data_IF_093823617248
#
_entry.id   IF_093823617248
#
_cell.length_a   1.000
_cell.length_b   1.000
_cell.length_c   1.000
_cell.angle_alpha   90.00
_cell.angle_beta   90.00
_cell.angle_gamma   90.00
#
_symmetry.space_group_name_H-M   'P 1'
#
loop_
_entity.id
_entity.type
_entity.pdbx_description
1 polymer ?
#
# COMPACT_ATOMS: atom_id res chain seq x y z
N UNK A 1 7.83 -45.18 -10.63
CA UNK A 1 8.67 -44.17 -10.59
C UNK A 1 8.14 -43.18 -11.19
N UNK A 2 8.00 -42.38 -11.01
CA UNK A 2 7.05 -40.90 -11.65
C UNK A 2 6.82 -39.94 -10.54
N UNK A 3 7.98 -38.89 -10.66
CA UNK A 3 7.40 -37.52 -9.92
C UNK A 3 8.86 -36.68 -9.85
N UNK A 4 8.86 -36.52 -10.68
CA UNK A 4 10.25 -35.63 -11.00
C UNK A 4 10.50 -34.34 -12.08
N UNK A 5 9.02 -33.94 -12.82
CA UNK A 5 9.11 -32.23 -13.59
C UNK A 5 8.12 -31.88 -12.98
N UNK A 6 8.14 -30.83 -11.74
CA UNK A 6 7.25 -29.52 -11.74
C UNK A 6 8.29 -28.73 -11.09
N UNK A 7 9.25 -28.40 -11.53
CA UNK A 7 10.15 -26.91 -11.22
C UNK A 7 9.90 -26.43 -12.60
N UNK A 8 9.92 -24.93 -11.92
CA UNK A 8 9.75 -23.67 -13.09
C UNK A 8 8.07 -23.02 -13.36
N UNK A 9 7.85 -21.94 -13.60
CA UNK A 9 6.36 -21.39 -13.37
C UNK A 9 6.06 -21.03 -11.78
N UNK A 10 7.09 -20.92 -10.88
CA UNK A 10 6.61 -19.66 -9.90
C UNK A 10 6.57 -18.70 -10.57
N UNK A 11 4.92 -18.02 -11.21
CA UNK A 11 4.94 -17.17 -11.57
C UNK A 11 4.83 -15.97 -10.72
N UNK A 12 6.00 -15.52 -10.98
CA UNK A 12 6.01 -13.88 -9.99
C UNK A 12 5.43 -13.00 -11.08
N UNK A 13 3.77 -12.94 -10.38
CA UNK A 13 3.05 -11.92 -10.34
C UNK A 13 3.88 -10.55 -9.23
N UNK A 14 4.76 -10.67 -8.91
CA UNK A 14 5.42 -8.87 -8.44
C UNK A 14 4.75 -7.89 -9.99
N UNK A 15 3.55 -7.80 -10.25
CA UNK A 15 3.62 -7.08 -11.18
C UNK A 15 4.55 -5.84 -10.37
N UNK A 16 5.56 -5.26 -10.48
CA UNK A 16 6.49 -4.08 -11.09
C UNK A 16 5.30 -3.14 -11.67
N UNK A 17 4.19 -2.51 -10.82
CA UNK A 17 3.18 -1.67 -11.59
C UNK A 17 4.80 -0.73 -11.92
N UNK A 18 5.06 -0.60 -12.84
CA UNK A 18 6.03 0.67 -13.41
C UNK A 18 5.69 1.74 -12.75
N UNK A 19 6.77 2.37 -12.06
CA UNK A 19 6.35 3.95 -11.49
C UNK A 19 5.99 4.52 -12.58
N UNK A 20 4.77 4.94 -12.43
CA UNK A 20 4.09 6.14 -13.45
C UNK A 20 4.59 7.29 -13.69
N UNK A 21 4.83 7.73 -14.92
CA UNK A 21 5.37 9.78 -14.79
C UNK A 21 4.12 10.29 -15.37
N UNK A 22 3.95 11.25 -14.20
CA UNK A 22 2.72 11.88 -14.21
C UNK A 22 3.24 13.55 -14.19
N UNK A 23 2.02 13.97 -14.97
CA UNK A 23 1.89 15.52 -14.99
C UNK A 23 0.95 16.26 -13.81
N UNK A 24 1.52 17.41 -13.26
CA UNK A 24 0.74 17.54 -12.20
C UNK A 24 -0.07 18.75 -13.00
N UNK A 25 -1.32 19.32 -13.26
CA UNK A 25 -2.01 20.21 -14.23
C UNK A 25 -2.97 21.14 -13.18
N UNK A 26 -2.32 22.56 -12.83
CA UNK A 26 -3.32 23.38 -11.73
C UNK A 26 -2.70 24.63 -11.64
N UNK A 27 -3.22 25.46 -10.68
CA UNK A 27 -2.87 26.70 -10.29
C UNK A 27 -1.42 26.20 -9.48
N UNK A 28 -0.28 27.11 -9.36
CA UNK A 28 0.55 27.22 -8.38
C UNK A 28 0.94 26.44 -6.61
N UNK A 29 -0.36 27.08 -6.32
CA UNK A 29 -0.61 26.82 -5.08
C UNK A 29 -0.99 25.50 -4.56
N UNK A 30 -2.02 24.95 -5.87
CA UNK A 30 -2.68 23.59 -5.68
C UNK A 30 -1.64 22.19 -6.55
N UNK A 31 -0.48 23.08 -7.02
CA UNK A 31 0.36 21.64 -7.79
C UNK A 31 0.77 21.17 -6.56
N UNK A 32 1.68 22.80 -6.02
CA UNK A 32 2.42 22.25 -4.56
C UNK A 32 1.62 21.42 -3.45
N UNK A 33 0.45 21.69 -3.47
CA UNK A 33 -0.87 21.05 -2.73
C UNK A 33 -0.25 19.58 -2.87
N UNK A 34 -0.85 19.30 -3.98
CA UNK A 34 -0.76 17.99 -4.47
C UNK A 34 0.22 17.22 -5.00
N UNK A 35 1.40 17.91 -5.15
CA UNK A 35 2.45 17.12 -4.98
C UNK A 35 2.32 17.06 -3.16
N UNK A 36 2.97 17.59 -2.78
CA UNK A 36 2.99 17.16 -0.75
C UNK A 36 1.77 16.31 -0.82
N UNK A 37 0.80 16.02 -1.33
CA UNK A 37 0.11 14.70 -1.05
C UNK A 37 0.24 13.95 -1.80
N UNK A 38 0.70 13.66 -2.74
CA UNK A 38 0.93 12.60 -3.50
C UNK A 38 2.54 11.76 -2.77
N UNK A 39 3.60 12.94 -2.04
CA UNK A 39 4.86 12.45 -1.52
C UNK A 39 4.27 11.60 -0.05
N UNK A 40 3.17 11.98 0.36
CA UNK A 40 2.50 11.69 1.64
C UNK A 40 1.98 10.65 1.20
N UNK A 41 1.50 9.91 0.15
CA UNK A 41 0.78 9.17 -0.08
C UNK A 41 1.40 7.55 -0.41
N UNK A 42 1.42 6.51 0.20
CA UNK A 42 2.38 5.67 0.46
C UNK A 42 2.05 3.98 -0.44
N UNK A 43 3.04 4.06 -1.01
CA UNK A 43 2.16 2.49 -2.50
C UNK A 43 1.84 3.08 -3.62
N UNK A 44 1.71 4.44 -3.64
CA UNK A 44 1.39 5.11 -5.18
C UNK A 44 2.53 4.82 -5.55
N UNK A 45 2.82 4.30 -6.67
CA UNK A 45 3.97 4.12 -7.39
C UNK A 45 3.73 5.17 -9.02
N UNK A 46 4.15 6.04 -8.36
CA UNK A 46 3.96 7.18 -9.33
C UNK A 46 5.70 8.48 -9.34
N UNK A 47 5.88 8.68 -10.42
CA UNK A 47 6.97 9.27 -10.38
C UNK A 47 6.68 10.62 -11.20
N UNK A 48 6.50 12.13 -10.20
CA UNK A 48 6.03 13.25 -10.56
C UNK A 48 7.21 13.97 -12.00
N UNK A 49 6.80 13.91 -13.22
CA UNK A 49 7.77 14.10 -14.24
C UNK A 49 7.85 15.62 -14.44
N UNK A 50 6.52 16.51 -14.01
CA UNK A 50 6.87 18.07 -14.08
C UNK A 50 5.27 18.54 -13.61
N UNK A 51 5.23 19.64 -13.33
CA UNK A 51 4.45 20.70 -13.22
C UNK A 51 3.83 21.89 -14.53
N UNK A 52 2.56 21.14 -14.91
CA UNK A 52 2.19 21.70 -15.95
C UNK A 52 1.18 23.44 -15.53
N UNK A 53 1.61 24.63 -15.33
CA UNK A 53 0.79 25.50 -14.91
C UNK A 53 1.30 26.94 -15.02
N UNK A 54 -0.13 28.00 -15.40
CA UNK A 54 0.62 29.26 -15.94
C UNK A 54 2.01 29.57 -15.50
N UNK A 55 2.47 30.13 -15.89
CA UNK A 55 4.06 30.96 -15.89
C UNK A 55 4.65 31.18 -14.88
N UNK A 56 5.44 31.40 -13.69
CA UNK A 56 5.41 31.19 -12.16
C UNK A 56 5.47 32.64 -12.32
N UNK A 57 5.02 33.31 -11.04
CA UNK A 57 4.78 34.88 -11.24
C UNK A 57 6.43 34.85 -9.83
N UNK A 58 6.71 36.15 -9.45
CA UNK A 58 6.96 36.62 -8.52
C UNK A 58 6.55 36.29 -7.39
N UNK A 59 6.91 35.48 -6.44
CA UNK A 59 6.32 35.30 -5.04
C UNK A 59 5.12 34.01 -5.32
N UNK A 60 5.13 33.28 -6.40
CA UNK A 60 4.10 31.97 -6.47
C UNK A 60 5.13 31.11 -5.54
N UNK A 61 3.85 30.14 -4.96
CA UNK A 61 4.76 28.96 -4.17
C UNK A 61 5.37 28.43 -5.51
N UNK A 62 6.35 27.57 -4.76
CA UNK A 62 7.11 26.82 -6.04
C UNK A 62 7.05 25.41 -5.77
N UNK A 63 6.28 23.96 -6.70
CA UNK A 63 6.63 23.32 -6.68
C UNK A 63 8.02 22.80 -6.57
N UNK A 64 8.09 21.27 -6.36
CA UNK A 64 9.51 20.67 -6.86
C UNK A 64 9.55 20.13 -7.70
N UNK A 65 8.45 19.69 -8.17
CA UNK A 65 8.38 19.35 -9.57
C UNK A 65 8.86 20.38 -10.61
N UNK A 66 9.96 20.07 -11.80
CA UNK A 66 10.22 21.25 -12.80
C UNK A 66 8.68 21.83 -14.12
N UNK A 67 8.89 22.95 -13.61
CA UNK A 67 7.66 23.45 -14.93
C UNK A 67 7.68 22.75 -15.69
N UNK A 68 6.66 22.22 -16.26
CA UNK A 68 6.88 21.95 -18.00
C UNK A 68 6.41 22.73 -18.86
N UNK A 69 5.67 23.49 -18.58
CA UNK A 69 4.91 24.41 -19.55
C UNK A 69 3.40 24.68 -19.19
N UNK A 70 2.89 25.61 -19.61
CA UNK A 70 1.41 26.15 -19.18
C UNK A 70 0.39 25.05 -19.82
N UNK A 71 -0.84 25.22 -19.65
CA UNK A 71 -1.87 24.57 -20.10
C UNK A 71 -2.10 24.24 -21.18
N UNK A 72 -2.00 25.46 -22.17
CA UNK A 72 -2.38 25.36 -23.64
C UNK A 72 -1.27 24.18 -24.29
N UNK A 73 -0.14 23.74 -23.65
CA UNK A 73 0.35 22.84 -24.85
C UNK A 73 0.39 21.32 -23.81
N UNK A 74 -0.09 20.93 -22.98
CA UNK A 74 -0.70 19.88 -22.17
C UNK A 74 -0.70 18.51 -23.38
N UNK A 75 -1.17 18.77 -24.41
CA UNK A 75 -1.26 17.83 -25.85
C UNK A 75 0.27 17.19 -26.02
N UNK A 76 1.14 18.68 -25.80
CA UNK A 76 2.64 18.08 -26.33
C UNK A 76 3.49 17.64 -25.21
N UNK A 77 3.06 18.32 -23.85
CA UNK A 77 4.24 17.81 -23.01
C UNK A 77 3.99 16.70 -22.29
N UNK A 78 3.17 16.00 -22.37
CA UNK A 78 2.53 14.79 -22.10
C UNK A 78 3.32 13.89 -22.84
N UNK A 79 3.38 14.05 -24.67
CA UNK A 79 4.14 13.22 -25.29
C UNK A 79 6.09 13.41 -24.66
N UNK A 80 6.52 14.39 -24.91
CA UNK A 80 7.96 15.12 -24.14
C UNK A 80 8.15 14.23 -22.75
N UNK A 81 7.33 14.89 -21.79
CA UNK A 81 7.95 14.01 -20.97
C UNK A 81 6.91 12.46 -20.50
N UNK A 82 6.49 11.70 -21.31
CA UNK A 82 6.42 10.06 -21.55
C UNK A 82 5.30 10.35 -20.17
N UNK A 83 4.19 10.77 -20.35
CA UNK A 83 3.45 10.89 -19.06
C UNK A 83 2.15 9.57 -19.11
N UNK A 84 2.23 9.51 -18.50
CA UNK A 84 1.04 7.38 -18.46
C UNK A 84 -0.08 8.15 -17.40
N UNK A 85 0.05 9.29 -16.85
CA UNK A 85 -1.18 9.63 -15.90
C UNK A 85 -0.88 11.62 -15.79
N UNK A 86 -2.16 12.24 -15.54
CA UNK A 86 -2.41 13.48 -15.88
C UNK A 86 -3.14 13.22 -14.45
N UNK A 87 -2.54 14.25 -13.92
CA UNK A 87 -3.18 14.42 -12.00
C UNK A 87 -3.73 16.16 -12.31
N UNK A 88 -5.36 16.52 -12.41
CA UNK A 88 -5.95 17.92 -12.26
C UNK A 88 -5.92 18.24 -11.20
N UNK A 89 -5.37 19.24 -10.84
CA UNK A 89 -5.75 20.20 -9.50
C UNK A 89 -6.86 20.98 -9.90
N UNK A 90 -8.05 20.77 -9.42
CA UNK A 90 -9.18 21.04 -9.50
C UNK A 90 -9.43 22.39 -8.64
N UNK A 91 -8.41 23.98 -8.86
CA UNK A 91 -8.20 24.73 -7.69
C UNK A 91 -9.28 25.69 -8.80
N UNK A 92 -8.98 26.62 -9.75
CA UNK A 92 -9.71 27.50 -10.42
C UNK A 92 -10.00 27.02 -11.97
N UNK A 93 -9.66 25.63 -12.41
CA UNK A 93 -10.42 24.94 -13.12
C UNK A 93 -12.07 24.15 -12.86
N UNK A 94 -12.96 25.25 -13.89
CA UNK A 94 -14.44 24.67 -13.62
C UNK A 94 -14.22 22.97 -14.73
N UNK A 95 -14.87 22.65 -13.23
CA UNK A 95 -15.12 21.27 -13.57
C UNK A 95 -15.60 20.20 -14.89
N UNK A 96 -15.95 21.34 -15.64
CA UNK A 96 -16.11 21.41 -17.49
C UNK A 96 -15.06 21.53 -18.09
N UNK A 97 -14.15 22.04 -18.05
CA UNK A 97 -12.74 22.21 -18.32
C UNK A 97 -11.94 21.22 -18.30
N UNK A 98 -12.11 20.25 -17.04
CA UNK A 98 -10.99 19.50 -16.89
C UNK A 98 -11.61 17.63 -17.65
N UNK A 99 -13.19 17.87 -17.87
CA UNK A 99 -13.67 16.86 -18.28
C UNK A 99 -13.49 16.63 -19.85
N UNK A 100 -13.17 18.56 -20.44
CA UNK A 100 -13.35 18.58 -22.27
C UNK A 100 -12.45 18.03 -22.17
N UNK A 101 -10.66 18.31 -21.39
CA UNK A 101 -9.55 17.99 -21.43
C UNK A 101 -9.57 16.51 -21.62
N UNK A 102 -9.72 15.76 -20.39
CA UNK A 102 -10.15 13.90 -20.59
C UNK A 102 -10.34 13.66 -21.58
N UNK A 103 -11.48 14.24 -21.96
CA UNK A 103 -12.19 13.35 -23.60
C UNK A 103 -11.14 14.21 -24.82
N UNK A 104 -10.79 14.94 -24.94
CA UNK A 104 -9.85 15.33 -26.07
C UNK A 104 -8.54 14.61 -25.74
N UNK A 105 -8.56 14.19 -24.99
CA UNK A 105 -7.07 13.10 -24.21
C UNK A 105 -7.29 11.76 -24.48
N UNK A 106 -8.58 11.71 -24.17
CA UNK A 106 -9.28 9.78 -24.67
C UNK A 106 -8.14 9.29 -25.37
N UNK A 107 -8.02 9.55 -26.76
CA UNK A 107 -7.66 8.64 -27.25
C UNK A 107 -5.64 8.05 -27.55
N UNK A 108 -5.53 8.53 -26.33
CA UNK A 108 -3.89 7.81 -25.66
C UNK A 108 -4.45 7.30 -24.40
N UNK A 109 -3.52 5.93 -24.45
CA UNK A 109 -3.82 5.15 -23.08
C UNK A 109 -2.83 6.27 -22.40
N UNK A 110 -3.97 6.76 -21.56
CA UNK A 110 -3.37 8.15 -20.41
C UNK A 110 -4.34 7.72 -19.19
N UNK A 111 -4.21 7.91 -17.84
CA UNK A 111 -4.74 7.94 -16.76
C UNK A 111 -4.98 9.05 -16.30
N UNK A 112 -5.94 9.28 -15.99
CA UNK A 112 -6.45 10.52 -15.56
C UNK A 112 -6.94 10.61 -13.89
N UNK A 113 -6.48 11.41 -13.38
CA UNK A 113 -7.20 11.68 -12.13
C UNK A 113 -7.22 13.17 -11.70
N UNK A 114 -8.60 13.37 -10.80
CA UNK A 114 -8.65 14.96 -10.16
C UNK A 114 -8.36 15.23 -8.93
N UNK A 115 -7.91 15.98 -8.36
CA UNK A 115 -7.48 16.61 -6.76
C UNK A 115 -8.27 17.45 -6.73
N UNK A 116 -9.75 17.53 -5.78
CA UNK A 116 -10.44 18.43 -5.42
C UNK A 116 -9.46 19.68 -4.57
N UNK A 117 -10.64 20.76 -4.95
CA UNK A 117 -9.84 22.23 -3.86
C UNK A 117 -10.13 22.17 -2.64
N UNK A 118 -8.66 21.82 -2.00
CA UNK A 118 -8.83 22.16 -0.36
C UNK A 118 -8.96 20.81 0.14
N UNK A 119 -8.89 19.91 -0.58
CA UNK A 119 -9.58 18.57 -0.20
C UNK A 119 -7.97 17.80 -0.10
N UNK A 120 -7.91 16.36 0.78
CA UNK A 120 -6.49 16.11 0.69
C UNK A 120 -7.19 14.82 0.06
N UNK A 121 -7.47 14.52 -1.21
CA UNK A 121 -7.57 12.96 -1.66
C UNK A 121 -7.35 13.49 -3.33
N UNK A 122 -7.38 12.17 -4.37
CA UNK A 122 -7.49 12.79 -5.40
C UNK A 122 -8.52 11.52 -5.95
N UNK A 123 -9.42 11.99 -7.19
CA UNK A 123 -10.87 11.02 -7.56
C UNK A 123 -10.15 10.72 -8.79
N UNK A 124 -9.92 8.97 -9.60
CA UNK A 124 -10.06 8.59 -10.05
C UNK A 124 -11.24 7.78 -10.84
N UNK A 125 -11.09 7.06 -11.95
CA UNK A 125 -12.53 6.37 -12.52
C UNK A 125 -12.49 5.09 -12.12
N UNK A 126 -11.96 4.55 -11.23
CA UNK A 126 -11.96 3.32 -10.53
C UNK A 126 -11.40 3.64 -8.72
N UNK A 127 -11.06 4.63 -8.11
CA UNK A 127 -10.76 4.84 -6.79
C UNK A 127 -10.64 6.09 -6.75
N UNK A 128 -10.66 6.37 -5.42
CA UNK A 128 -10.59 7.30 -4.33
C UNK A 128 -9.27 7.62 -3.65
N UNK A 129 -7.85 8.17 -3.80
CA UNK A 129 -7.05 8.08 -2.90
C UNK A 129 -7.07 9.38 -1.61
N UNK A 130 -7.29 8.88 -0.59
CA UNK A 130 -6.88 10.26 0.50
C UNK A 130 -5.97 9.95 1.61
N UNK A 131 -5.50 11.20 1.62
CA UNK A 131 -4.38 11.59 2.39
C UNK A 131 -4.83 10.96 3.95
N UNK A 132 -4.27 10.15 4.66
CA UNK A 132 -4.05 9.33 5.41
C UNK A 132 -4.31 7.79 5.14
N UNK A 133 -4.68 7.20 4.30
CA UNK A 133 -4.75 5.92 3.70
C UNK A 133 -6.13 5.69 3.44
N UNK A 134 -6.49 5.44 2.67
CA UNK A 134 -7.59 4.61 1.83
C UNK A 134 -8.25 3.62 2.92
N UNK A 135 -9.38 4.11 3.69
CA UNK A 135 -9.83 2.90 4.61
C UNK A 135 -10.65 2.05 3.60
N UNK A 136 -11.04 2.59 2.27
CA UNK A 136 -11.68 1.43 1.67
C UNK A 136 -11.31 0.58 0.75
N UNK A 137 -9.90 1.05 0.87
CA UNK A 137 -8.97 -0.18 0.06
C UNK A 137 -8.33 -0.97 0.56
N UNK A 138 -8.03 -1.35 1.74
CA UNK A 138 -7.58 -2.13 3.10
C UNK A 138 -8.25 -3.48 2.92
N UNK A 139 -7.58 -4.41 2.32
CA UNK A 139 -8.30 -6.09 2.26
C UNK A 139 -8.35 -6.83 3.63
N UNK A 140 -7.86 -6.03 4.61
CA UNK A 140 -8.28 -6.31 5.92
C UNK A 140 -9.33 -5.46 6.75
N UNK A 141 -9.88 -4.59 5.96
CA UNK A 141 -11.56 -3.91 6.22
C UNK A 141 -12.86 -4.88 5.40
N UNK A 142 -12.41 -5.73 4.41
CA UNK A 142 -13.49 -6.57 3.92
C UNK A 142 -13.17 -7.90 4.71
N UNK A 143 -15.11 -8.01 4.97
CA UNK A 143 -15.36 -9.50 5.53
C UNK A 143 -14.72 -10.95 4.76
N UNK A 144 -14.13 -11.06 3.71
CA UNK A 144 -13.70 -11.93 2.69
C UNK A 144 -12.48 -12.15 3.23
N UNK A 145 -11.42 -11.75 3.50
CA UNK A 145 -10.16 -11.47 3.85
C UNK A 145 -9.54 -11.89 5.56
N UNK A 146 -10.84 -11.01 6.25
CA UNK A 146 -10.90 -11.29 7.46
C UNK A 146 -11.07 -12.70 7.96
N UNK A 147 -12.36 -13.11 7.07
CA UNK A 147 -12.65 -14.46 7.66
C UNK A 147 -11.32 -15.31 7.03
N UNK A 148 -10.81 -15.19 5.81
CA UNK A 148 -10.21 -16.71 5.57
C UNK A 148 -8.46 -16.19 6.87
N UNK A 149 -8.29 -14.90 7.15
CA UNK A 149 -7.07 -14.70 7.90
C UNK A 149 -7.63 -15.42 9.26
N UNK A 150 -9.01 -15.16 9.64
CA UNK A 150 -9.43 -16.32 10.93
C UNK A 150 -9.68 -17.80 11.00
N UNK A 151 -10.00 -18.15 9.38
CA UNK A 151 -9.51 -19.52 9.38
C UNK A 151 -8.04 -20.12 9.55
N UNK A 152 -7.43 -19.26 8.77
CA UNK A 152 -5.93 -19.45 8.99
C UNK A 152 -5.16 -19.50 10.12
N UNK A 153 -5.77 -18.72 11.10
CA UNK A 153 -5.09 -18.50 12.62
C UNK A 153 -5.63 -20.10 13.37
N UNK A 154 -7.33 -20.03 12.91
CA UNK A 154 -7.67 -21.61 13.83
C UNK A 154 -6.59 -22.86 13.47
N UNK A 155 -6.84 -22.75 12.16
CA UNK A 155 -6.07 -24.45 11.42
C UNK A 155 -4.99 -24.52 11.75
N UNK A 156 -3.44 -23.38 12.00
CA UNK A 156 -2.82 -23.44 11.69
C UNK A 156 -2.42 -23.63 13.36
N UNK A 157 -3.33 -22.48 14.16
CA UNK A 157 -2.75 -23.11 15.86
C UNK A 157 -3.12 -24.25 16.07
N UNK A 158 -4.41 -24.82 15.62
CA UNK A 158 -4.55 -26.27 16.27
C UNK A 158 -4.07 -26.72 15.75
N UNK A 159 -3.27 -27.13 14.33
CA UNK A 159 -2.38 -27.65 14.24
C UNK A 159 -0.85 -27.79 14.56
N UNK A 160 -0.34 -26.59 15.20
CA UNK A 160 1.10 -26.65 16.11
C UNK A 160 0.75 -26.84 17.63
N UNK A 161 -0.58 -26.89 17.97
CA UNK A 161 -0.88 -27.06 19.18
C UNK A 161 -0.79 -28.83 19.55
N UNK A 162 -1.67 -29.54 18.71
CA UNK A 162 -1.74 -30.77 18.19
C UNK A 162 -0.03 -31.64 18.04
N UNK A 163 0.85 -30.74 17.29
CA UNK A 163 1.99 -30.87 17.09
C UNK A 163 3.04 -31.10 18.02
N UNK A 164 2.73 -29.80 18.74
CA UNK A 164 3.48 -29.59 20.07
C UNK A 164 4.25 -30.04 21.04
N UNK A 165 3.61 -31.27 21.51
CA UNK A 165 4.71 -32.17 22.41
C UNK A 165 5.74 -32.41 21.72
N UNK A 166 5.92 -32.87 20.16
CA UNK A 166 6.55 -33.04 19.70
C UNK A 166 7.78 -31.61 19.28
N UNK A 167 7.31 -30.51 18.98
CA UNK A 167 7.80 -29.24 18.51
C UNK A 167 8.34 -28.50 20.13
N UNK A 168 8.37 -29.23 21.01
CA UNK A 168 8.36 -28.35 22.51
C UNK A 168 10.08 -28.26 22.12
N UNK A 169 11.01 -28.58 21.87
CA UNK A 169 12.58 -28.34 22.03
C UNK A 169 12.41 -27.33 20.42
N UNK A 170 12.12 -27.51 19.72
CA UNK A 170 12.51 -26.68 18.50
C UNK A 170 11.33 -25.00 19.05
N UNK A 171 10.90 -24.32 19.93
CA UNK A 171 10.41 -23.09 19.91
C UNK A 171 11.24 -22.49 20.99
N UNK A 172 11.84 -21.72 21.16
CA UNK A 172 12.89 -20.22 21.84
C UNK A 172 12.10 -20.01 23.28
N UNK A 173 11.05 -20.00 23.52
CA UNK A 173 9.73 -19.94 24.89
C UNK A 173 8.77 -21.06 24.68
N UNK A 174 8.97 -22.15 25.02
CA UNK A 174 7.73 -22.92 24.36
C UNK A 174 6.40 -22.48 25.13
N UNK A 175 6.57 -22.10 26.58
CA UNK A 175 5.43 -21.85 27.77
C UNK A 175 4.65 -20.68 26.31
N UNK A 176 5.65 -19.59 26.08
CA UNK A 176 4.98 -18.20 25.64
C UNK A 176 4.17 -18.74 24.39
N UNK A 177 4.83 -19.75 23.98
CA UNK A 177 4.49 -19.99 22.32
C UNK A 177 3.24 -20.48 22.58
N UNK A 178 2.96 -22.04 23.19
CA UNK A 178 1.57 -22.24 23.60
C UNK A 178 0.84 -21.55 24.25
N UNK A 179 1.13 -20.41 25.16
CA UNK A 179 0.15 -19.40 25.72
C UNK A 179 -0.67 -18.95 24.43
N UNK A 180 0.29 -18.06 23.21
CA UNK A 180 -0.45 -17.52 22.38
C UNK A 180 -0.89 -18.47 21.30
N UNK A 181 -0.33 -19.42 21.24
CA UNK A 181 -1.64 -20.62 20.32
C UNK A 181 -2.71 -20.67 21.14
N UNK A 182 -3.14 -21.15 22.04
CA UNK A 182 -4.36 -20.93 22.72
C UNK A 182 -5.16 -20.22 22.94
N UNK A 183 -4.54 -18.57 23.15
CA UNK A 183 -5.00 -17.14 22.15
C UNK A 183 -5.57 -17.48 21.28
N UNK A 184 -4.25 -17.47 19.97
CA UNK A 184 -5.20 -17.76 18.66
C UNK A 184 -6.29 -18.21 18.47
N UNK A 185 -6.26 -19.77 18.71
CA UNK A 185 -7.21 -20.29 18.52
C UNK A 185 -8.85 -19.80 19.51
N UNK A 186 -8.51 -19.51 20.29
CA UNK A 186 -9.92 -19.06 21.30
C UNK A 186 -10.33 -17.54 20.62
N UNK A 187 -9.15 -16.86 19.90
CA UNK A 187 -9.28 -15.86 19.08
C UNK A 187 -9.38 -14.19 20.16
N UNK A 188 -8.80 -14.25 20.62
CA UNK A 188 -7.89 -13.15 21.46
C UNK A 188 -6.54 -12.88 21.11
N UNK A 189 -5.74 -13.41 20.00
CA UNK A 189 -4.81 -13.14 19.39
C UNK A 189 -4.83 -13.49 17.99
N UNK A 190 -3.92 -13.14 17.03
CA UNK A 190 -4.11 -13.78 15.81
C UNK A 190 -2.81 -13.85 15.39
N UNK A 191 -2.30 -14.79 14.42
CA UNK A 191 -0.95 -15.49 14.45
C UNK A 191 0.13 -14.49 13.86
N UNK A 192 -0.53 -13.42 12.82
CA UNK A 192 0.71 -12.52 12.79
C UNK A 192 -0.29 -11.24 12.41
N UNK A 193 -0.02 -9.91 13.40
CA UNK A 193 -0.35 -9.15 13.34
C UNK A 193 0.96 -7.91 13.09
N UNK A 194 -0.19 -6.89 13.04
CA UNK A 194 0.84 -5.56 13.12
C UNK A 194 1.85 -5.44 13.70
N UNK A 195 2.80 -4.67 13.64
CA UNK A 195 3.94 -4.62 14.09
C UNK A 195 4.01 -3.02 15.41
N UNK A 196 3.60 -2.07 14.87
CA UNK A 196 3.41 -0.92 15.56
C UNK A 196 1.87 -0.24 15.54
N UNK A 197 0.87 -1.20 15.00
CA UNK A 197 -0.79 -0.56 14.63
C UNK A 197 -0.69 1.11 14.95
N UNK A 198 0.11 1.74 13.54
CA UNK A 198 -0.28 2.77 13.13
C UNK A 198 -1.69 3.04 12.62
N UNK A 199 -1.76 4.58 12.42
CA UNK A 199 -2.99 5.25 12.60
C UNK A 199 -3.58 4.99 11.18
N UNK A 200 -5.08 4.80 11.15
CA UNK A 200 -5.71 4.67 10.18
C UNK A 200 -6.09 2.69 9.52
N UNK A 201 -5.09 2.11 10.49
CA UNK A 201 -5.56 0.67 10.44
C UNK A 201 -6.86 0.13 10.58
N UNK A 202 -6.66 -0.97 9.94
CA UNK A 202 -8.01 -1.73 10.55
C UNK A 202 -8.14 -2.20 11.74
N UNK A 203 -8.87 -2.33 12.51
CA UNK A 203 -8.24 -3.29 14.00
C UNK A 203 -8.24 -4.49 14.01
N UNK A 204 -6.87 -5.02 14.33
CA UNK A 204 -6.89 -6.30 14.42
C UNK A 204 -6.47 -6.85 15.08
N UNK A 205 -6.44 -8.03 15.67
CA UNK A 205 -6.07 -8.84 17.36
C UNK A 205 -4.27 -8.52 16.97
N UNK A 206 -4.24 -8.81 18.39
CA UNK A 206 -2.33 -8.45 18.66
C UNK A 206 -1.84 -10.18 17.92
N UNK A 207 -0.82 -9.65 17.30
CA UNK A 207 0.07 -10.97 16.92
C UNK A 207 0.57 -11.64 17.39
N UNK A 208 0.96 -12.83 17.45
CA UNK A 208 2.24 -13.17 17.94
C UNK A 208 3.54 -13.24 17.02
N UNK A 209 3.28 -12.71 15.33
CA UNK A 209 4.25 -12.61 14.74
C UNK A 209 3.98 -11.10 14.08
N UNK A 210 4.81 -10.27 13.38
CA UNK A 210 4.75 -9.48 12.65
C UNK A 210 5.40 -9.52 11.50
N UNK A 211 5.07 -9.05 10.33
CA UNK A 211 5.29 -8.38 8.96
C UNK A 211 6.81 -8.46 9.38
N UNK A 212 7.47 -7.76 9.82
CA UNK A 212 8.77 -7.34 10.76
C UNK A 212 9.84 -8.63 10.55
N UNK A 213 9.28 -9.93 11.17
CA UNK A 213 10.16 -11.33 11.67
C UNK A 213 10.42 -11.93 10.05
N UNK A 214 9.98 -10.97 8.40
CA UNK A 214 10.39 -11.11 7.40
C UNK A 214 11.96 -11.15 7.75
N UNK A 215 11.75 -9.51 7.87
CA UNK A 215 13.15 -8.76 7.55
C UNK A 215 14.78 -9.13 8.21
N UNK A 216 15.97 -9.20 7.74
CA UNK A 216 17.01 -9.49 9.02
C UNK A 216 17.38 -8.28 9.73
N UNK A 217 17.12 -7.30 9.14
CA UNK A 217 17.19 -5.90 10.04
C UNK A 217 16.45 -5.28 11.00
N UNK A 218 16.70 -4.85 12.37
CA UNK A 218 15.43 -4.08 12.28
C UNK A 218 15.11 -2.67 11.88
N UNK A 219 13.84 -2.59 11.75
CA UNK A 219 13.19 -1.10 11.24
C UNK A 219 13.03 -0.47 11.74
N UNK A 220 13.34 1.08 11.67
CA UNK A 220 12.76 1.80 12.23
C UNK A 220 11.24 2.47 12.24
N UNK A 221 10.95 3.12 13.13
CA UNK A 221 9.19 3.29 13.41
C UNK A 221 8.51 3.46 12.05
N UNK A 222 9.10 4.68 11.17
CA UNK A 222 8.27 4.77 10.48
C UNK A 222 8.51 3.76 9.20
N UNK A 223 9.49 2.63 8.98
CA UNK A 223 9.64 1.56 8.05
C UNK A 223 8.27 0.70 8.45
N UNK A 224 8.11 0.53 10.06
CA UNK A 224 6.91 -0.33 10.39
C UNK A 224 5.67 0.48 10.55
N UNK A 225 5.16 1.70 10.09
CA UNK A 225 4.02 1.58 9.99
C UNK A 225 3.87 1.47 8.23
N UNK A 226 4.94 2.08 7.61
CA UNK A 226 4.48 1.39 5.97
C UNK A 226 4.62 0.19 5.84
N UNK A 227 5.33 -1.02 6.98
CA UNK A 227 4.83 -2.45 6.02
C UNK A 227 3.53 -3.23 6.63
N UNK A 228 2.39 -2.15 8.01
CA UNK A 228 2.05 -2.66 8.42
C UNK A 228 0.70 -2.18 7.08
N UNK A 229 0.87 -0.93 6.90
CA UNK A 229 -0.03 0.07 5.93
C UNK A 229 -0.10 -1.14 4.41
N UNK A 230 1.21 -1.52 4.34
CA UNK A 230 1.31 -2.17 2.65
C UNK A 230 0.86 -3.91 3.34
N UNK A 231 0.30 -4.43 4.55
CA UNK A 231 0.22 -5.95 4.82
C UNK A 231 -1.30 -5.41 4.82
N UNK A 232 -1.93 -4.43 5.67
CA UNK A 232 -3.73 -4.37 5.39
C UNK A 232 -4.48 -4.17 4.20
N UNK A 233 -3.39 -3.47 3.35
CA UNK A 233 -4.32 -2.98 2.06
C UNK A 233 -4.08 -4.14 1.11
N UNK A 234 -2.61 -4.99 1.13
CA UNK A 234 -2.74 -6.42 -0.18
C UNK A 234 -2.58 -7.41 0.48
N UNK A 235 -3.44 -7.78 1.74
CA UNK A 235 -3.65 -8.89 2.38
C UNK A 235 -4.33 -10.03 1.74
N UNK A 236 -3.16 -11.26 2.02
CA UNK A 236 -3.25 -12.25 1.36
C UNK A 236 -2.85 -13.38 2.21
N UNK A 237 -3.90 -14.57 2.34
CA UNK A 237 -4.10 -15.92 3.47
C UNK A 237 -2.33 -16.51 3.18
N UNK A 238 -1.77 -16.46 1.97
CA UNK A 238 -0.68 -17.13 1.53
C UNK A 238 0.56 -16.33 2.10
N UNK A 239 0.56 -15.34 2.03
CA UNK A 239 1.71 -14.49 3.05
C UNK A 239 1.57 -14.74 4.04
N UNK A 240 0.35 -14.65 5.09
CA UNK A 240 0.61 -15.52 6.31
C UNK A 240 1.33 -16.93 6.40
N UNK A 241 0.75 -17.70 5.65
CA UNK A 241 1.43 -18.87 5.44
C UNK A 241 2.98 -18.92 5.12
N UNK A 242 3.53 -18.04 4.65
CA UNK A 242 4.54 -18.03 4.15
C UNK A 242 5.81 -17.97 5.45
N UNK A 243 5.20 -16.60 5.59
CA UNK A 243 5.89 -16.10 7.42
C UNK A 243 6.18 -17.31 8.25
N UNK A 244 4.93 -17.46 8.21
CA UNK A 244 4.49 -18.58 9.59
C UNK A 244 5.64 -20.12 9.42
N UNK A 245 5.50 -20.71 8.35
CA UNK A 245 6.31 -21.04 7.73
C UNK A 245 8.03 -21.20 8.16
N UNK A 246 8.44 -19.78 7.93
CA UNK A 246 9.94 -19.44 7.64
C UNK A 246 10.01 -18.77 9.74
N UNK A 247 8.76 -18.88 10.04
CA UNK A 247 8.79 -17.69 11.48
C UNK A 247 8.65 -18.53 12.41
N UNK A 248 7.74 -19.95 12.58
CA UNK A 248 7.39 -20.49 13.21
C UNK A 248 7.64 -20.81 14.55
N UNK A 249 9.20 -20.92 14.61
CA UNK A 249 9.70 -21.30 15.81
C UNK A 249 9.88 -19.86 16.34
N UNK A 250 9.62 -19.22 16.57
CA UNK A 250 10.07 -17.23 17.00
C UNK A 250 8.70 -17.08 17.58
N UNK A 251 7.34 -17.85 17.24
CA UNK A 251 6.20 -17.92 18.08
C UNK A 251 6.11 -17.66 19.72
N UNK A 252 6.09 -16.61 20.09
CA UNK A 252 6.36 -16.32 21.62
C UNK A 252 7.40 -15.64 22.19
N UNK A 253 8.13 -15.19 21.12
CA UNK A 253 9.07 -14.22 21.11
C UNK A 253 8.52 -12.88 21.18
N UNK A 254 8.39 -12.20 21.62
CA UNK A 254 8.26 -10.63 21.62
C UNK A 254 8.96 -10.22 21.20
N UNK A 255 9.43 -9.87 20.42
CA UNK A 255 10.14 -8.24 19.92
C UNK A 255 8.86 -7.12 19.86
N UNK A 256 9.15 -6.90 21.48
CA UNK A 256 8.17 -5.52 21.70
C UNK A 256 9.73 -4.63 21.33
N UNK A 257 9.77 -3.72 20.47
CA UNK A 257 10.26 -2.48 20.20
C UNK A 257 9.68 -1.29 21.09
#
# INVERSE_FOLDING_TARGET
RGLLNRREKGSFFITEERSRRALLVGAAADVVRVEGLLRGVWGYPITIAGAVMPPPEPGDPQPQAPWAGPPEQLAALIGLYRADEIIFCQGDYESGQILDQMAQLAERTLRFKIAPPGRDFLIGPQNILTAGGDSGALALNQPGPRRAKRWLDRLVSGLLLTTFPLLFWAYRRPGMAARGLWRSLLGQATLVGYSGGGEGLPPLRPGLLSPLDRLPSPATSLSQDALDQAYARDYHWTQDLDLLLRAWRRIGHQNKG
#
